data_IF_694816318338
#
_entry.id   IF_694816318338
#
_cell.length_a   1.000
_cell.length_b   1.000
_cell.length_c   1.000
_cell.angle_alpha   90.00
_cell.angle_beta   90.00
_cell.angle_gamma   90.00
#
_symmetry.space_group_name_H-M   'P 1'
#
loop_
_entity.id
_entity.type
_entity.pdbx_description
1 polymer ?
#
# COMPACT_ATOMS: atom_id res chain seq x y z
N UNK A 1 -27.01 -45.06 9.74
CA UNK A 1 -25.49 -44.41 9.77
C UNK A 1 -24.62 -44.41 10.53
N UNK A 2 -25.04 -43.60 11.74
CA UNK A 2 -24.09 -43.92 12.77
C UNK A 2 -23.85 -44.96 13.68
N UNK A 3 -23.00 -45.91 14.07
CA UNK A 3 -20.90 -45.20 13.80
C UNK A 3 -20.04 -45.53 12.18
N UNK A 4 -20.96 -45.99 11.10
CA UNK A 4 -21.12 -45.97 9.85
C UNK A 4 -19.97 -45.31 9.16
N UNK A 5 -20.45 -43.72 9.22
CA UNK A 5 -20.04 -42.43 8.76
C UNK A 5 -19.30 -41.83 9.86
N UNK A 6 -17.74 -41.74 10.17
CA UNK A 6 -17.16 -40.83 10.77
C UNK A 6 -16.35 -40.02 9.91
N UNK A 7 -16.45 -38.64 10.08
CA UNK A 7 -15.88 -37.37 9.35
C UNK A 7 -14.80 -37.61 9.77
N UNK A 8 -14.77 -37.66 11.25
CA UNK A 8 -13.48 -37.65 12.16
C UNK A 8 -12.24 -38.18 11.46
N UNK A 9 -12.39 -39.34 10.59
CA UNK A 9 -11.64 -39.97 9.97
C UNK A 9 -10.51 -39.47 8.98
N UNK A 10 -11.10 -38.24 8.08
CA UNK A 10 -9.90 -37.24 7.57
C UNK A 10 -8.88 -36.57 8.37
N UNK A 11 -9.25 -36.67 10.00
CA UNK A 11 -8.16 -35.81 10.82
C UNK A 11 -7.13 -36.77 11.42
N UNK A 12 -7.60 -37.91 11.51
CA UNK A 12 -6.59 -39.21 12.11
C UNK A 12 -5.01 -39.11 11.99
N UNK A 13 -4.24 -38.63 10.70
CA UNK A 13 -3.04 -38.36 10.55
C UNK A 13 -2.80 -36.44 10.33
N UNK A 14 -1.60 -36.29 10.08
CA UNK A 14 -0.99 -34.80 9.78
C UNK A 14 -1.04 -34.90 8.32
N UNK A 15 -0.63 -36.05 7.45
CA UNK A 15 -0.30 -36.25 6.31
C UNK A 15 -1.97 -36.41 5.02
N UNK A 16 -3.02 -36.75 6.16
CA UNK A 16 -4.41 -36.95 5.76
C UNK A 16 -4.83 -35.53 5.82
N UNK A 17 -4.70 -34.99 7.04
CA UNK A 17 -4.86 -33.72 7.40
C UNK A 17 -4.66 -32.89 5.98
N UNK A 18 -3.30 -32.77 5.90
CA UNK A 18 -2.93 -32.20 4.24
C UNK A 18 -3.47 -32.29 3.18
N UNK A 19 -3.84 -33.26 3.22
CA UNK A 19 -3.96 -34.01 1.95
C UNK A 19 -5.79 -33.43 1.66
N UNK A 20 -6.54 -33.59 2.84
CA UNK A 20 -7.61 -32.91 2.63
C UNK A 20 -7.70 -31.47 2.97
N UNK A 21 -6.52 -30.87 3.08
CA UNK A 21 -6.71 -29.10 3.34
C UNK A 21 -7.69 -28.55 2.13
N UNK A 22 -8.34 -27.42 2.44
CA UNK A 22 -9.02 -26.59 1.32
C UNK A 22 -8.52 -25.49 0.68
N UNK A 23 -7.60 -24.83 2.30
CA UNK A 23 -7.09 -23.99 1.81
C UNK A 23 -5.47 -23.93 2.68
N UNK A 24 -4.55 -23.21 1.48
CA UNK A 24 -3.32 -23.17 1.98
C UNK A 24 -2.45 -21.74 1.97
N UNK A 25 -1.53 -22.02 2.98
CA UNK A 25 -1.20 -20.18 3.40
C UNK A 25 0.53 -20.58 2.76
N UNK A 26 1.15 -19.47 2.37
CA UNK A 26 1.98 -19.69 0.99
C UNK A 26 2.66 -18.22 1.18
N UNK A 27 4.09 -18.06 0.81
CA UNK A 27 4.25 -16.96 0.92
C UNK A 27 3.52 -15.88 -0.30
N UNK A 28 3.21 -16.22 -1.39
CA UNK A 28 2.47 -15.71 -2.22
C UNK A 28 1.38 -14.82 -2.00
N UNK A 29 0.95 -15.42 -0.83
CA UNK A 29 -0.48 -15.22 -0.05
C UNK A 29 -0.12 -13.81 0.63
N UNK A 30 1.27 -12.73 0.34
CA UNK A 30 1.70 -11.88 1.57
C UNK A 30 1.74 -10.73 0.60
N UNK A 31 1.23 -9.42 1.08
CA UNK A 31 1.82 -7.98 1.05
C UNK A 31 2.38 -7.70 2.19
N UNK A 32 3.56 -7.21 1.50
CA UNK A 32 4.38 -6.69 2.60
C UNK A 32 4.19 -5.10 2.88
N UNK A 33 3.28 -4.46 4.32
CA UNK A 33 3.48 -2.86 4.40
C UNK A 33 5.17 -2.71 4.40
N UNK A 34 5.72 -1.80 3.74
CA UNK A 34 6.65 -0.77 4.05
C UNK A 34 6.85 0.65 4.01
N UNK A 35 7.26 1.35 5.03
CA UNK A 35 7.09 3.03 5.78
C UNK A 35 7.99 3.49 5.21
N UNK A 36 8.47 4.37 4.31
CA UNK A 36 9.33 4.72 3.71
C UNK A 36 8.90 6.59 4.74
N UNK A 37 10.70 6.85 4.92
CA UNK A 37 11.01 8.03 5.52
C UNK A 37 12.25 9.28 4.53
N UNK A 38 12.73 10.43 4.77
CA UNK A 38 13.30 11.14 4.33
C UNK A 38 14.61 10.75 5.27
N UNK A 39 16.20 11.00 4.59
CA UNK A 39 17.14 10.70 5.16
C UNK A 39 18.19 9.52 4.98
N UNK A 40 19.11 9.24 5.17
CA UNK A 40 19.79 8.31 4.96
C UNK A 40 20.71 7.63 6.50
N UNK A 41 20.56 6.21 6.10
CA UNK A 41 20.71 5.70 7.93
C UNK A 41 19.73 5.42 8.59
N UNK A 42 18.35 6.00 8.24
CA UNK A 42 17.39 6.28 9.33
C UNK A 42 16.50 5.15 9.52
N UNK A 43 16.24 4.66 10.76
CA UNK A 43 15.14 3.50 10.86
C UNK A 43 14.60 3.99 12.12
N UNK A 44 13.44 4.43 11.99
CA UNK A 44 12.07 5.13 13.38
C UNK A 44 11.47 3.59 13.82
N UNK A 45 11.29 3.90 15.10
CA UNK A 45 10.18 2.41 15.35
C UNK A 45 8.79 3.25 15.10
N UNK A 46 8.25 2.51 14.97
CA UNK A 46 6.22 3.24 14.94
C UNK A 46 5.72 2.70 16.09
N UNK A 47 5.73 3.87 17.10
CA UNK A 47 5.81 3.19 18.63
C UNK A 47 4.13 2.93 18.64
N UNK A 48 3.12 2.74 17.89
CA UNK A 48 1.58 2.43 17.40
C UNK A 48 2.09 0.74 16.97
N UNK A 49 3.03 0.54 16.38
CA UNK A 49 3.08 -0.83 15.79
C UNK A 49 4.53 -1.49 16.30
N UNK A 50 4.67 -1.93 17.34
CA UNK A 50 5.65 -2.38 17.89
C UNK A 50 6.79 -3.55 16.89
N UNK A 51 7.85 -3.36 16.85
CA UNK A 51 8.14 -3.88 15.51
C UNK A 51 8.34 -3.77 14.34
N UNK A 52 7.45 -2.46 13.69
CA UNK A 52 7.76 -1.98 12.38
C UNK A 52 8.54 -0.60 12.51
N UNK A 53 9.41 0.03 11.36
CA UNK A 53 10.07 0.66 11.26
C UNK A 53 9.27 1.46 10.14
N UNK A 54 9.70 3.07 10.05
CA UNK A 54 9.90 3.81 9.31
C UNK A 54 11.37 3.55 8.71
N UNK A 55 11.87 4.09 7.53
CA UNK A 55 13.14 3.55 6.90
C UNK A 55 13.62 4.34 6.04
N UNK A 56 14.78 4.61 6.03
CA UNK A 56 15.14 5.80 4.42
C UNK A 56 15.22 4.86 3.57
N UNK A 57 16.09 5.32 2.35
CA UNK A 57 15.43 4.47 1.03
C UNK A 57 16.74 3.62 0.47
N UNK A 58 18.13 3.86 1.70
CA UNK A 58 19.16 3.10 1.57
C UNK A 58 18.64 1.61 2.08
N UNK A 59 18.45 2.04 3.41
CA UNK A 59 17.65 0.91 4.20
C UNK A 59 16.71 -0.12 3.48
N UNK A 60 15.78 0.73 2.54
CA UNK A 60 15.06 -0.21 1.59
C UNK A 60 15.22 -0.95 1.03
N UNK A 61 16.39 -0.83 0.33
CA UNK A 61 16.96 -1.53 -0.94
C UNK A 61 17.85 -3.01 0.34
N UNK A 62 18.14 -2.53 1.34
CA UNK A 62 18.37 -3.91 2.41
C UNK A 62 17.09 -4.37 2.27
N UNK A 63 16.08 -4.12 2.87
CA UNK A 63 14.79 -4.99 3.06
C UNK A 63 14.68 -5.17 2.22
N UNK A 64 14.01 -4.84 0.78
CA UNK A 64 14.03 -5.72 -0.86
C UNK A 64 14.53 -6.73 -0.64
N UNK A 65 15.84 -6.82 -0.74
CA UNK A 65 16.85 -8.06 -0.57
C UNK A 65 16.57 -8.82 0.06
N UNK A 66 16.20 -8.77 0.76
CA UNK A 66 16.07 -9.59 2.15
C UNK A 66 14.24 -10.38 2.49
N UNK A 67 13.48 -9.45 1.79
CA UNK A 67 12.34 -10.06 1.20
C UNK A 67 11.93 -11.04 0.29
N UNK A 68 13.11 -10.51 -1.27
CA UNK A 68 13.10 -11.29 -2.22
C UNK A 68 14.02 -12.55 -1.97
N UNK A 69 14.98 -12.96 -1.11
CA UNK A 69 15.44 -13.81 -0.68
C UNK A 69 14.49 -14.82 0.04
N UNK A 70 13.86 -14.30 0.55
CA UNK A 70 11.99 -15.06 1.71
C UNK A 70 11.41 -15.51 0.49
N UNK A 71 11.36 -15.00 -0.92
CA UNK A 71 10.74 -15.67 -1.66
C UNK A 71 9.48 -14.56 -2.15
N UNK A 72 9.45 -13.54 -1.16
CA UNK A 72 7.83 -12.62 -1.40
C UNK A 72 7.95 -11.64 -2.72
N UNK A 73 6.93 -11.58 -3.18
CA UNK A 73 6.43 -11.13 -4.02
C UNK A 73 6.01 -9.50 -4.24
N UNK A 74 5.62 -9.35 -3.38
CA UNK A 74 4.54 -7.92 -2.95
C UNK A 74 4.84 -7.21 -1.60
N UNK A 75 5.09 -6.01 -2.30
CA UNK A 75 5.07 -5.05 -1.07
C UNK A 75 4.42 -3.73 -1.05
N UNK A 76 3.62 -2.94 -0.29
CA UNK A 76 2.92 -1.98 0.22
C UNK A 76 3.67 -0.89 0.42
N UNK A 77 3.55 0.62 -0.38
CA UNK A 77 4.58 1.60 0.26
C UNK A 77 4.08 2.40 1.01
N UNK A 78 4.42 3.49 2.03
CA UNK A 78 3.61 4.23 2.52
C UNK A 78 4.57 5.34 3.16
N UNK A 79 4.70 6.49 2.81
CA UNK A 79 5.40 7.66 2.86
C UNK A 79 4.97 8.65 3.61
N UNK A 80 5.81 8.79 4.49
CA UNK A 80 6.13 9.82 5.97
C UNK A 80 6.68 11.27 5.56
N UNK A 81 5.54 11.89 4.76
CA UNK A 81 6.57 13.15 3.91
C UNK A 81 6.73 14.24 4.80
N UNK A 82 8.03 14.83 4.77
CA UNK A 82 8.25 16.10 5.56
C UNK A 82 7.33 16.93 5.66
N UNK A 83 6.71 17.59 6.95
CA UNK A 83 5.74 18.37 7.26
C UNK A 83 6.08 19.65 6.72
N UNK A 84 7.74 20.43 6.47
CA UNK A 84 7.49 21.65 5.49
C UNK A 84 7.27 21.80 4.01
N UNK A 85 6.82 20.44 3.27
CA UNK A 85 6.24 19.63 2.14
C UNK A 85 4.81 19.49 1.61
N UNK A 86 4.32 19.42 3.48
CA UNK A 86 2.47 19.58 3.15
C UNK A 86 2.19 20.65 3.06
N UNK A 87 1.08 20.59 2.01
CA UNK A 87 0.02 21.61 2.06
C UNK A 87 -1.65 21.15 2.18
N UNK A 88 -2.40 22.18 1.66
CA UNK A 88 -3.54 21.93 1.51
C UNK A 88 -4.02 20.86 0.50
N UNK A 89 -3.38 21.19 -0.71
CA UNK A 89 -3.78 20.43 -1.74
C UNK A 89 -2.74 19.16 -1.95
N UNK A 90 -2.30 18.87 -1.26
CA UNK A 90 -1.10 17.67 -1.51
C UNK A 90 -0.07 18.05 -2.08
N UNK A 91 0.28 18.66 -2.99
CA UNK A 91 0.96 18.75 -4.26
C UNK A 91 2.22 17.47 -4.17
N UNK A 92 3.04 17.40 -3.10
CA UNK A 92 4.04 16.33 -2.81
C UNK A 92 3.45 15.40 -3.25
N UNK A 93 2.05 14.88 -3.14
CA UNK A 93 1.85 13.45 -3.76
C UNK A 93 2.31 12.63 -4.91
N UNK A 94 2.14 13.64 -6.05
CA UNK A 94 2.57 13.78 -7.34
C UNK A 94 3.74 14.28 -7.54
N UNK A 95 4.52 14.36 -6.51
CA UNK A 95 5.78 15.13 -7.27
C UNK A 95 6.43 14.21 -7.97
N UNK A 96 6.88 14.56 -8.72
CA UNK A 96 8.28 13.29 -9.78
C UNK A 96 9.67 12.63 -9.09
N UNK A 97 9.75 13.90 -8.45
CA UNK A 97 10.94 13.63 -7.26
C UNK A 97 10.40 13.50 -5.91
N UNK A 98 9.70 12.59 -5.71
CA UNK A 98 9.07 12.82 -4.39
C UNK A 98 9.38 11.53 -3.61
N UNK A 99 9.03 11.46 -2.28
CA UNK A 99 9.68 10.44 -1.68
C UNK A 99 8.86 8.84 -2.09
N UNK A 100 7.44 8.81 -2.34
CA UNK A 100 7.09 8.04 -2.98
C UNK A 100 7.60 7.22 -4.14
N UNK A 101 7.63 8.37 -5.11
CA UNK A 101 8.03 8.03 -6.54
C UNK A 101 9.47 7.64 -6.41
N UNK A 102 10.28 7.95 -5.96
CA UNK A 102 11.88 7.34 -5.06
C UNK A 102 11.87 5.63 -4.66
N UNK A 103 10.88 6.01 -3.88
CA UNK A 103 10.85 4.49 -2.95
C UNK A 103 10.58 3.43 -4.08
N UNK A 104 9.61 3.65 -5.44
CA UNK A 104 9.23 2.87 -6.28
C UNK A 104 10.56 2.67 -6.78
N UNK A 105 11.12 3.51 -7.11
CA UNK A 105 12.24 3.25 -7.96
C UNK A 105 13.18 2.69 -7.85
N UNK A 106 13.77 2.83 -6.39
CA UNK A 106 14.50 1.65 -5.38
C UNK A 106 14.15 0.73 -5.35
N UNK A 107 12.92 0.14 -5.26
CA UNK A 107 11.75 -1.52 -5.02
C UNK A 107 12.58 -1.65 -6.40
N UNK A 108 11.82 -1.35 -7.79
CA UNK A 108 11.94 -1.82 -9.07
C UNK A 108 13.65 -2.18 -9.47
N UNK A 109 14.36 -0.92 -8.70
CA UNK A 109 16.20 -1.14 -9.28
C UNK A 109 17.07 -2.32 -8.43
N UNK A 110 16.36 -3.00 -7.46
CA UNK A 110 16.62 -3.74 -6.36
C UNK A 110 15.86 -4.86 -6.93
N UNK A 111 14.73 -5.21 -7.29
CA UNK A 111 13.94 -6.68 -7.78
C UNK A 111 12.89 -5.31 -8.77
N UNK A 112 13.34 -5.94 -10.42
CA UNK A 112 12.45 -6.02 -11.37
C UNK A 112 10.73 -6.39 -11.22
N UNK A 113 10.98 -7.55 -10.92
CA UNK A 113 9.64 -8.58 -10.63
C UNK A 113 8.91 -8.38 -8.60
N UNK A 114 9.49 -7.63 -8.08
CA UNK A 114 8.82 -7.58 -6.95
C UNK A 114 7.33 -6.49 -7.49
N UNK A 115 6.59 -7.03 -6.99
CA UNK A 115 5.20 -6.34 -7.10
C UNK A 115 4.86 -4.56 -6.25
N UNK A 116 4.96 -3.88 -7.07
CA UNK A 116 5.12 -2.78 -6.08
C UNK A 116 3.53 -1.87 -5.51
N UNK A 117 2.97 -1.98 -4.72
CA UNK A 117 1.81 -1.29 -4.11
C UNK A 117 2.25 -0.31 -4.14
N UNK A 118 1.34 1.05 -4.06
CA UNK A 118 1.29 2.09 -3.31
C UNK A 118 0.19 2.51 -2.54
N UNK A 119 -0.03 3.29 -1.34
CA UNK A 119 -0.65 3.61 -0.85
C UNK A 119 -1.16 5.33 -1.45
N UNK A 120 -2.41 5.12 -1.90
CA UNK A 120 -2.99 6.47 -2.10
C UNK A 120 -4.03 6.94 -1.47
N UNK A 121 -3.50 7.93 -0.61
CA UNK A 121 -4.40 9.04 0.09
C UNK A 121 -3.65 10.36 0.36
N UNK A 122 -4.34 11.57 1.02
CA UNK A 122 -3.48 12.81 1.12
C UNK A 122 -3.58 12.98 2.34
N UNK A 123 -3.67 12.51 3.43
CA UNK A 123 -3.44 12.75 4.42
C UNK A 123 -2.11 12.86 4.97
N UNK A 124 -1.03 11.72 4.60
CA UNK A 124 0.73 12.28 4.58
C UNK A 124 1.37 13.42 3.75
N UNK A 125 0.59 13.86 2.74
CA UNK A 125 0.57 15.55 1.97
C UNK A 125 -0.04 16.45 2.93
N UNK A 126 -1.59 16.35 3.52
CA UNK A 126 -1.58 17.04 4.05
C UNK A 126 -1.74 18.04 5.07
N UNK A 127 -1.69 19.26 5.20
CA UNK A 127 -1.52 20.25 6.53
C UNK A 127 -2.37 20.15 7.69
N UNK A 128 -3.74 19.05 6.98
CA UNK A 128 -4.63 18.94 7.82
C UNK A 128 -4.62 17.70 8.68
N UNK A 129 -3.83 16.61 8.13
CA UNK A 129 -3.93 15.21 8.22
C UNK A 129 -5.22 14.63 8.48
N UNK A 130 -6.09 15.19 7.09
CA UNK A 130 -7.43 14.56 6.53
C UNK A 130 -7.03 14.30 4.93
N UNK A 131 -7.42 12.71 4.38
CA UNK A 131 -7.69 11.84 3.41
C UNK A 131 -7.83 13.41 2.25
N UNK A 132 -8.49 14.44 2.75
CA UNK A 132 -8.80 15.43 1.76
C UNK A 132 -8.80 16.82 1.63
N UNK A 133 -8.89 17.75 0.57
CA UNK A 133 -8.39 18.91 0.31
C UNK A 133 -9.69 19.52 1.79
N UNK A 134 -9.68 20.98 2.12
CA UNK A 134 -10.32 21.46 3.10
C UNK A 134 -10.59 22.85 2.17
N UNK A 135 -11.67 23.48 2.39
CA UNK A 135 -12.16 24.34 2.13
C UNK A 135 -13.44 24.72 2.80
N UNK A 136 -13.81 25.88 3.84
CA UNK A 136 -14.56 26.70 4.51
C UNK A 136 -15.08 25.55 5.55
N UNK A 137 -14.15 24.66 6.15
CA UNK A 137 -14.08 23.50 7.19
C UNK A 137 -14.82 22.45 7.06
N UNK A 138 -14.18 22.17 5.09
CA UNK A 138 -15.23 21.02 5.04
C UNK A 138 -14.30 20.57 4.34
N UNK A 139 -14.23 18.38 3.76
CA UNK A 139 -13.76 18.20 2.59
C UNK A 139 -14.34 18.12 1.44
N UNK A 140 -13.37 18.59 0.64
CA UNK A 140 -14.28 18.61 -0.89
C UNK A 140 -13.72 17.35 -1.89
N UNK A 141 -15.03 16.79 -2.00
CA UNK A 141 -15.02 15.38 -2.85
C UNK A 141 -13.64 15.36 -4.17
N UNK A 142 -14.56 16.50 -5.23
CA UNK A 142 -13.93 16.40 -6.49
C UNK A 142 -12.93 16.92 -6.41
N UNK A 143 -12.39 17.99 -6.08
CA UNK A 143 -10.78 18.38 -5.67
C UNK A 143 -9.62 17.37 -5.53
N UNK A 144 -10.35 17.00 -4.20
CA UNK A 144 -9.43 15.35 -4.09
C UNK A 144 -9.57 14.47 -5.04
N UNK A 145 -10.69 14.00 -5.06
CA UNK A 145 -10.05 12.79 -6.42
C UNK A 145 -9.34 13.21 -7.55
N UNK A 146 -9.42 14.80 -8.05
CA UNK A 146 -8.54 14.75 -8.95
C UNK A 146 -7.14 14.79 -8.37
N UNK A 147 -6.93 15.26 -7.36
CA UNK A 147 -5.63 15.00 -6.58
C UNK A 147 -5.12 13.49 -6.67
N UNK A 148 -5.58 12.73 -6.27
CA UNK A 148 -6.08 11.34 -5.77
C UNK A 148 -5.39 10.74 -7.66
N UNK A 149 -6.34 11.61 -8.47
CA UNK A 149 -5.92 11.33 -10.07
C UNK A 149 -4.43 11.07 -10.50
N UNK A 150 -3.93 12.04 -10.28
CA UNK A 150 -2.97 13.07 -10.28
C UNK A 150 -1.64 12.22 -9.63
N UNK A 151 -2.07 11.93 -8.26
CA UNK A 151 -1.17 10.98 -7.52
C UNK A 151 -0.39 9.52 -7.90
N UNK A 152 -2.30 9.04 -8.56
CA UNK A 152 -1.69 7.65 -9.03
C UNK A 152 -1.39 7.30 -10.47
N UNK A 153 -1.45 8.43 -11.32
CA UNK A 153 -1.20 8.42 -12.41
C UNK A 153 0.80 8.75 -12.22
N UNK A 154 1.17 10.27 -11.19
CA UNK A 154 2.68 10.21 -11.04
C UNK A 154 3.38 8.48 -10.49
N UNK A 155 2.68 7.74 -9.71
CA UNK A 155 3.03 6.37 -8.81
C UNK A 155 3.07 5.49 -9.97
N UNK A 156 2.39 5.50 -10.85
CA UNK A 156 2.54 4.50 -11.90
C UNK A 156 3.38 4.71 -13.16
N UNK A 157 3.67 5.89 -13.37
CA UNK A 157 4.99 6.96 -13.71
C UNK A 157 6.07 6.14 -13.46
N UNK A 158 5.79 5.96 -12.08
CA UNK A 158 7.49 5.83 -11.40
C UNK A 158 7.67 4.29 -11.57
N UNK A 159 6.84 3.79 -12.02
CA UNK A 159 6.73 1.99 -11.80
C UNK A 159 6.13 1.22 -11.32
N UNK A 160 5.08 1.89 -10.21
CA UNK A 160 3.82 1.47 -9.43
C UNK A 160 3.05 0.12 -10.19
N UNK A 161 3.14 -0.96 -9.29
CA UNK A 161 2.23 -2.28 -10.15
C UNK A 161 0.69 -2.11 -10.37
N UNK A 162 0.36 -1.93 -9.08
CA UNK A 162 -1.10 -1.26 -8.10
C UNK A 162 -1.01 -0.16 -7.63
N UNK A 163 -2.10 0.38 -7.50
CA UNK A 163 -2.74 1.74 -6.84
C UNK A 163 -3.61 1.65 -5.99
N UNK A 164 -3.21 1.41 -4.72
CA UNK A 164 -4.24 1.23 -3.16
C UNK A 164 -4.81 2.05 -2.66
N UNK A 165 -5.69 2.68 -3.08
CA UNK A 165 -6.90 4.18 -2.51
C UNK A 165 -6.99 3.73 -1.33
N UNK A 166 -6.45 4.19 -0.33
CA UNK A 166 -7.03 4.44 1.03
C UNK A 166 -8.02 5.31 1.49
N UNK A 167 -8.13 6.54 0.67
CA UNK A 167 -9.09 7.52 0.96
C UNK A 167 -10.28 7.29 1.51
N UNK A 168 -11.49 8.25 1.42
CA UNK A 168 -12.84 7.49 1.77
C UNK A 168 -13.48 8.50 0.82
N UNK A 169 -13.03 9.15 -0.70
CA UNK A 169 -13.74 9.75 -1.54
C UNK A 169 -14.92 9.23 -2.21
N UNK A 170 -15.90 9.72 -2.86
CA UNK A 170 -16.72 9.14 -3.50
C UNK A 170 -16.62 9.03 -4.95
N UNK A 171 -16.66 8.07 -5.34
CA UNK A 171 -16.49 7.58 -7.34
C UNK A 171 -14.87 7.79 -7.40
N UNK A 172 -14.05 7.29 -6.45
CA UNK A 172 -12.64 7.75 -7.21
C UNK A 172 -11.67 6.91 -7.46
N UNK A 173 -12.67 5.47 -7.40
CA UNK A 173 -12.07 4.20 -8.13
C UNK A 173 -12.20 3.91 -9.62
N UNK A 174 -13.39 4.68 -10.07
CA UNK A 174 -13.58 4.96 -11.37
C UNK A 174 -12.75 5.99 -12.37
N UNK A 175 -12.62 7.34 -11.58
CA UNK A 175 -11.57 8.46 -11.75
C UNK A 175 -10.49 7.94 -11.86
N UNK A 176 -9.75 7.18 -10.80
CA UNK A 176 -8.68 6.76 -10.96
C UNK A 176 -8.07 5.76 -12.15
N UNK A 177 -9.49 5.02 -12.40
CA UNK A 177 -9.10 4.05 -13.80
C UNK A 177 -9.13 5.07 -14.56
N UNK A 178 -9.78 5.87 -15.28
CA UNK A 178 -9.79 6.90 -16.20
C UNK A 178 -8.80 7.37 -16.17
N UNK A 179 -8.23 8.00 -15.07
CA UNK A 179 -6.89 9.03 -15.40
C UNK A 179 -5.94 7.73 -16.09
N UNK A 180 -5.53 6.71 -15.01
CA UNK A 180 -4.29 6.02 -15.57
C UNK A 180 -4.59 5.35 -16.77
N UNK A 181 -6.01 5.00 -17.61
CA UNK A 181 -6.11 4.59 -19.25
C UNK A 181 -5.41 5.67 -19.71
N UNK A 182 -6.14 6.68 -19.72
CA UNK A 182 -5.78 7.65 -20.66
C UNK A 182 -4.04 8.41 -20.92
N UNK A 183 -3.75 7.74 -19.47
CA UNK A 183 -2.34 8.06 -19.76
C UNK A 183 -1.23 6.64 -20.09
N UNK A 184 -2.26 5.44 -20.68
CA UNK A 184 -1.26 4.50 -21.22
C UNK A 184 -0.81 3.45 -20.16
N UNK A 185 -2.10 3.46 -18.77
CA UNK A 185 -1.06 2.54 -17.86
C UNK A 185 -2.32 1.59 -17.52
N UNK A 186 -3.36 0.83 -18.61
CA UNK A 186 -4.07 -0.17 -18.17
C UNK A 186 -3.99 -1.33 -17.73
N UNK A 187 -2.27 -1.49 -17.64
CA UNK A 187 -2.15 -2.87 -17.26
C UNK A 187 -1.86 -2.20 -15.51
N UNK A 188 -1.87 -1.47 -15.11
CA UNK A 188 -2.15 -0.73 -14.09
C UNK A 188 -2.60 -1.38 -12.67
N UNK A 189 -3.08 -2.29 -11.91
CA UNK A 189 -4.00 -2.75 -10.96
C UNK A 189 -4.50 -1.49 -10.02
N UNK A 190 -5.92 -1.67 -9.71
CA UNK A 190 -6.00 -1.17 -8.34
C UNK A 190 -6.95 -2.33 -7.35
N UNK A 191 -5.97 -1.46 -6.10
CA UNK A 191 -6.34 -2.49 -4.85
C UNK A 191 -6.84 -1.70 -4.03
N UNK A 192 -8.49 -1.48 -4.28
CA UNK A 192 -9.35 -0.67 -3.68
C UNK A 192 -9.60 -0.94 -1.64
N UNK A 193 -9.18 -0.78 -0.48
CA UNK A 193 -9.87 -0.01 0.58
C UNK A 193 -11.32 -0.43 0.10
N UNK A 194 -11.66 -1.12 -0.05
CA UNK A 194 -13.33 -1.54 0.73
C UNK A 194 -13.93 -1.24 1.19
N UNK A 195 -13.82 -1.73 2.83
CA UNK A 195 -14.06 -1.80 3.96
C UNK A 195 -13.48 -1.31 5.03
N UNK A 196 -12.90 -0.25 5.30
CA UNK A 196 -12.34 0.35 6.54
C UNK A 196 -12.73 0.45 7.99
N UNK A 197 -12.41 -0.92 8.73
CA UNK A 197 -13.36 -0.98 10.29
C UNK A 197 -12.41 -0.27 10.82
N UNK A 198 -13.78 0.36 11.86
CA UNK A 198 -12.53 1.29 13.31
C UNK A 198 -12.75 -0.30 14.14
N UNK A 199 -11.26 0.04 14.98
CA UNK A 199 -10.61 -1.21 15.22
C UNK A 199 -9.40 -0.38 16.24
N UNK A 200 -9.41 -1.31 17.39
CA UNK A 200 -7.92 -0.46 18.41
C UNK A 200 -6.78 -0.35 17.88
N UNK A 201 -6.73 -0.40 16.42
CA UNK A 201 -5.42 0.14 15.96
C UNK A 201 -5.77 1.14 15.10
N UNK A 202 -6.72 1.71 14.62
CA UNK A 202 -7.15 2.41 13.70
C UNK A 202 -7.88 3.56 14.93
N UNK A 203 -7.32 4.87 15.39
CA UNK A 203 -7.42 6.23 16.21
C UNK A 203 -7.59 7.34 14.97
N UNK A 204 -9.20 7.32 14.57
CA UNK A 204 -9.17 8.71 14.01
C UNK A 204 -9.13 9.85 14.72
#
# INVERSE_FOLDING_TARGET
MYPIIRNRRLRTSNALRSLVQETTLTVDDFIVPLFVVEGVGVKEEILSMPGQYRMSLDLLEEEIRELTALNLKAVLLFAKTNDAKKDNEGVEAWNPNGLMQRAIKTVKTVNSEMLVLTDVALDPFSIYGHDGIVAGGKVLNDPTVEALCKMSVSHARAGADLIAPSDMMDGRIIEIRKALDAEGFEDVGILSYAAKYASAFYGP
#
